data_IF_828704190457
#
_entry.id   IF_828704190457
#
_cell.length_a   1.000
_cell.length_b   1.000
_cell.length_c   1.000
_cell.angle_alpha   90.00
_cell.angle_beta   90.00
_cell.angle_gamma   90.00
#
_symmetry.space_group_name_H-M   'P 1'
#
loop_
_entity.id
_entity.type
_entity.pdbx_description
1 polymer ?
#
# COMPACT_ATOMS: atom_id res chain seq x y z
N UNK A 1 2.54 16.56 -46.39
CA UNK A 1 3.73 16.43 -46.67
C UNK A 1 4.54 17.23 -45.63
N UNK A 2 4.06 18.30 -45.12
CA UNK A 2 5.25 19.26 -44.69
C UNK A 2 4.04 19.36 -43.16
N UNK A 3 3.03 19.06 -42.88
CA UNK A 3 2.40 18.54 -41.80
C UNK A 3 2.25 17.43 -41.13
N UNK A 4 2.86 16.54 -41.74
CA UNK A 4 3.36 15.10 -41.23
C UNK A 4 5.13 15.17 -40.55
N UNK A 5 5.99 16.09 -41.15
CA UNK A 5 7.55 16.53 -41.22
C UNK A 5 7.20 17.04 -39.64
N UNK A 6 6.40 17.85 -39.93
CA UNK A 6 6.50 19.11 -38.30
C UNK A 6 6.24 18.31 -37.11
N UNK A 7 4.37 17.48 -37.74
CA UNK A 7 4.11 16.47 -36.48
C UNK A 7 5.37 15.70 -36.14
N UNK A 8 6.72 14.66 -37.07
CA UNK A 8 7.08 14.31 -35.83
C UNK A 8 8.26 14.77 -35.63
N UNK A 9 8.91 15.78 -36.05
CA UNK A 9 9.77 16.28 -35.95
C UNK A 9 9.31 17.41 -34.03
N UNK A 10 7.85 17.47 -34.00
CA UNK A 10 7.49 17.68 -32.86
C UNK A 10 7.13 16.75 -31.76
N UNK A 11 7.23 15.61 -32.00
CA UNK A 11 6.76 14.30 -31.53
C UNK A 11 7.98 14.14 -30.74
N UNK A 12 9.84 14.20 -32.21
CA UNK A 12 10.83 13.43 -31.24
C UNK A 12 11.35 14.41 -30.02
N UNK A 13 11.28 15.83 -30.78
CA UNK A 13 11.85 16.88 -30.00
C UNK A 13 11.08 17.11 -29.04
N UNK A 14 9.57 17.12 -28.71
CA UNK A 14 8.80 17.30 -27.93
C UNK A 14 9.27 15.77 -26.53
N UNK A 15 9.38 14.67 -26.92
CA UNK A 15 9.57 13.73 -26.41
C UNK A 15 10.76 13.71 -25.68
N UNK A 16 12.16 14.23 -26.07
CA UNK A 16 13.48 14.69 -25.95
C UNK A 16 13.20 15.79 -24.81
N UNK A 17 12.49 17.05 -25.47
CA UNK A 17 12.30 18.14 -24.25
C UNK A 17 11.80 18.03 -22.96
N UNK A 18 11.00 17.12 -23.21
CA UNK A 18 9.66 16.15 -22.01
C UNK A 18 10.97 15.64 -20.79
N UNK A 19 11.42 14.71 -21.51
CA UNK A 19 12.59 14.28 -20.37
C UNK A 19 13.34 14.84 -19.90
N UNK A 20 14.42 15.60 -20.67
CA UNK A 20 15.31 16.34 -20.12
C UNK A 20 14.58 17.42 -19.12
N UNK A 21 13.34 18.03 -19.34
CA UNK A 21 12.47 19.01 -18.63
C UNK A 21 12.36 18.01 -17.26
N UNK A 22 12.14 16.57 -17.09
CA UNK A 22 11.12 15.99 -16.56
C UNK A 22 12.85 15.61 -15.36
N UNK A 23 13.98 15.99 -15.57
CA UNK A 23 15.00 15.90 -15.19
C UNK A 23 15.30 17.41 -14.20
N UNK A 24 14.60 18.46 -14.80
CA UNK A 24 15.20 20.00 -14.27
C UNK A 24 13.71 20.06 -12.80
N UNK A 25 12.61 18.69 -13.06
CA UNK A 25 11.94 18.47 -11.79
C UNK A 25 12.28 17.81 -10.88
N UNK A 26 13.43 16.91 -11.16
CA UNK A 26 13.90 15.96 -9.74
C UNK A 26 14.81 16.76 -8.96
N UNK A 27 14.46 16.86 -7.77
CA UNK A 27 14.72 17.68 -7.08
C UNK A 27 15.02 17.25 -5.45
N UNK A 28 16.60 16.56 -5.51
CA UNK A 28 16.95 15.88 -4.13
C UNK A 28 16.43 16.78 -3.21
N UNK A 29 16.51 17.69 -2.58
CA UNK A 29 16.09 18.30 -1.25
C UNK A 29 14.35 18.46 -1.56
N UNK A 30 13.49 18.27 -2.05
CA UNK A 30 12.44 18.49 -2.23
C UNK A 30 12.21 16.57 -1.75
N UNK A 31 12.44 15.92 -2.57
CA UNK A 31 12.27 14.06 -2.24
C UNK A 31 12.36 14.41 -1.03
N UNK A 32 13.78 14.53 -0.43
CA UNK A 32 14.17 14.04 1.18
C UNK A 32 13.04 14.53 1.65
N UNK A 33 12.73 15.94 2.20
CA UNK A 33 11.61 16.68 2.66
C UNK A 33 9.97 15.45 2.45
N UNK A 34 9.45 15.85 1.26
CA UNK A 34 8.12 14.74 1.21
C UNK A 34 8.30 13.51 1.61
N UNK A 35 9.22 12.54 1.02
CA UNK A 35 9.38 11.27 1.69
C UNK A 35 10.05 10.80 3.01
N UNK A 36 11.13 11.75 3.45
CA UNK A 36 11.66 11.95 4.69
C UNK A 36 10.43 11.94 5.61
N UNK A 37 9.83 13.56 5.45
CA UNK A 37 8.25 13.90 6.01
C UNK A 37 7.84 13.03 6.40
N UNK A 38 7.04 12.53 5.29
CA UNK A 38 6.03 10.82 5.53
C UNK A 38 6.80 10.11 6.58
N UNK A 39 7.34 9.57 5.85
CA UNK A 39 8.22 8.21 6.46
C UNK A 39 8.32 8.60 8.04
N UNK A 40 9.12 9.64 8.57
CA UNK A 40 9.23 10.27 9.82
C UNK A 40 8.00 10.40 10.84
N UNK A 41 6.67 11.19 9.84
CA UNK A 41 5.58 10.94 10.26
C UNK A 41 4.35 9.44 10.95
N UNK A 42 4.93 8.57 9.77
CA UNK A 42 4.57 7.14 10.00
C UNK A 42 5.23 6.36 11.38
N UNK A 43 6.91 6.63 11.16
CA UNK A 43 7.13 5.76 12.08
C UNK A 43 7.20 6.71 13.95
N UNK A 44 6.46 7.79 13.94
CA UNK A 44 6.21 8.37 15.12
C UNK A 44 4.97 7.83 15.48
N UNK A 45 3.83 7.66 14.75
CA UNK A 45 2.77 7.67 14.76
C UNK A 45 2.42 5.40 15.07
N UNK A 46 3.61 5.02 14.12
CA UNK A 46 3.40 2.98 14.46
C UNK A 46 4.16 2.86 15.25
N UNK A 47 3.76 1.63 15.49
CA UNK A 47 4.77 0.35 16.12
C UNK A 47 6.18 0.08 14.98
N UNK A 48 7.18 -0.19 15.42
CA UNK A 48 8.32 -0.66 14.52
C UNK A 48 7.76 -2.39 13.76
N UNK A 49 6.80 -3.01 14.21
CA UNK A 49 6.38 -4.19 14.18
C UNK A 49 5.56 -3.98 12.60
N UNK A 50 4.93 -2.72 12.94
CA UNK A 50 3.81 -3.06 11.70
C UNK A 50 4.92 -2.27 9.85
N UNK A 51 6.30 -1.01 10.61
CA UNK A 51 7.08 -0.73 9.37
C UNK A 51 7.69 -1.75 8.87
N UNK A 52 7.85 -3.38 9.73
CA UNK A 52 8.63 -4.42 9.61
C UNK A 52 8.12 -5.02 8.73
N UNK A 53 7.11 -5.09 8.55
CA UNK A 53 5.89 -5.64 8.09
C UNK A 53 5.33 -5.20 6.18
N UNK A 54 6.44 -4.14 5.88
CA UNK A 54 5.88 -3.04 5.02
C UNK A 54 6.32 -3.89 3.78
N UNK A 55 7.51 -4.49 3.45
CA UNK A 55 7.52 -5.18 2.48
C UNK A 55 7.06 -6.32 1.96
N UNK A 56 6.42 -7.05 3.23
CA UNK A 56 5.96 -8.20 2.76
C UNK A 56 4.13 -7.98 2.56
N UNK A 57 3.76 -6.65 2.78
CA UNK A 57 2.83 -6.11 2.23
C UNK A 57 2.91 -5.93 0.95
N UNK A 58 3.91 -5.27 0.46
CA UNK A 58 4.31 -4.96 -0.61
C UNK A 58 4.20 -6.33 -2.04
N UNK A 59 4.92 -7.23 -0.96
CA UNK A 59 4.60 -9.05 -2.03
C UNK A 59 3.54 -8.95 -1.80
N UNK A 60 2.67 -9.33 -1.07
CA UNK A 60 1.25 -9.70 -0.88
C UNK A 60 0.52 -9.52 -2.14
N UNK A 61 0.44 -7.80 -2.31
CA UNK A 61 -0.19 -7.30 -3.35
C UNK A 61 0.00 -7.54 -4.49
N UNK A 62 1.63 -7.75 -4.86
CA UNK A 62 2.23 -8.10 -6.49
C UNK A 62 1.93 -9.26 -6.65
N UNK A 63 2.16 -10.29 -5.52
CA UNK A 63 1.58 -11.92 -5.58
C UNK A 63 -0.27 -11.66 -5.27
N UNK A 64 -0.90 -12.09 -6.47
CA UNK A 64 -2.25 -11.91 -7.17
C UNK A 64 -2.81 -13.25 -6.81
N UNK A 65 -2.82 -13.44 -5.25
CA UNK A 65 -3.49 -14.90 -5.75
C UNK A 65 -5.31 -14.81 -5.37
N UNK A 66 -5.76 -15.53 -6.47
CA UNK A 66 -7.26 -15.47 -6.62
C UNK A 66 -7.59 -16.31 -5.73
N UNK A 67 -8.54 -15.62 -4.63
CA UNK A 67 -9.51 -16.56 -4.14
C UNK A 67 -10.36 -16.96 -5.08
N UNK A 68 -10.98 -18.29 -5.14
CA UNK A 68 -11.85 -19.08 -5.80
C UNK A 68 -13.00 -19.41 -4.57
N UNK A 69 -13.83 -18.77 -4.19
CA UNK A 69 -15.09 -19.02 -3.46
C UNK A 69 -15.73 -20.55 -3.96
N UNK A 70 -15.93 -21.00 -4.93
CA UNK A 70 -16.31 -21.71 -5.86
C UNK A 70 -15.83 -23.68 -5.02
N UNK A 71 -14.38 -22.87 -4.86
CA UNK A 71 -13.66 -24.29 -4.37
C UNK A 71 -13.63 -24.66 -3.02
N UNK A 72 -13.90 -23.40 -2.20
CA UNK A 72 -14.39 -23.37 -1.07
C UNK A 72 -16.18 -24.31 -0.43
N UNK A 73 -17.05 -23.56 -1.35
CA UNK A 73 -18.17 -24.56 -1.54
C UNK A 73 -18.38 -25.80 -1.83
N UNK A 74 -17.11 -26.30 -2.78
CA UNK A 74 -17.51 -27.78 -3.22
C UNK A 74 -16.88 -28.70 -2.21
N UNK A 75 -15.85 -28.20 -1.46
CA UNK A 75 -15.05 -28.68 -0.05
C UNK A 75 -15.77 -28.67 1.00
N UNK A 76 -16.63 -27.59 1.28
CA UNK A 76 -17.48 -27.75 2.47
C UNK A 76 -18.71 -28.88 2.18
N UNK A 77 -19.05 -29.16 0.94
CA UNK A 77 -20.52 -29.82 0.87
C UNK A 77 -20.07 -31.33 0.63
N UNK A 78 -18.51 -31.46 0.38
CA UNK A 78 -17.62 -32.80 0.19
C UNK A 78 -17.57 -33.43 2.08
N UNK A 79 -17.08 -31.96 2.63
CA UNK A 79 -16.96 -32.59 4.44
C UNK A 79 -18.48 -32.75 4.54
N UNK A 80 -19.21 -32.38 4.49
CA UNK A 80 -20.49 -32.55 5.13
C UNK A 80 -20.99 -33.74 4.30
N UNK A 81 -20.93 -34.32 3.56
CA UNK A 81 -21.32 -35.97 3.02
C UNK A 81 -20.47 -36.86 3.74
N UNK A 82 -19.43 -36.61 3.74
CA UNK A 82 -17.94 -37.43 4.69
C UNK A 82 -18.73 -37.20 6.20
N UNK A 83 -19.16 -36.32 6.87
CA UNK A 83 -19.69 -36.25 8.02
C UNK A 83 -20.78 -37.06 8.26
N UNK A 84 -21.56 -36.62 7.40
CA UNK A 84 -22.58 -37.88 7.25
C UNK A 84 -23.19 -38.93 6.82
N UNK A 85 -22.00 -39.86 6.27
CA UNK A 85 -21.69 -41.30 6.33
C UNK A 85 -20.93 -41.66 7.06
N UNK A 86 -19.70 -41.10 8.04
CA UNK A 86 -18.52 -41.72 8.01
C UNK A 86 -19.07 -41.12 9.74
N UNK A 87 -19.82 -39.84 10.24
CA UNK A 87 -19.67 -39.18 11.46
C UNK A 87 -18.72 -38.18 11.74
N UNK A 88 -18.76 -37.30 12.77
CA UNK A 88 -17.77 -35.91 12.53
C UNK A 88 -16.12 -36.34 12.61
N UNK A 89 -16.05 -37.55 13.66
CA UNK A 89 -14.65 -37.58 13.56
C UNK A 89 -13.80 -38.15 12.48
N UNK A 90 -14.73 -38.29 11.38
CA UNK A 90 -13.69 -38.44 10.13
C UNK A 90 -13.52 -37.45 9.04
N UNK A 91 -13.91 -36.02 9.62
CA UNK A 91 -13.73 -35.04 9.39
C UNK A 91 -12.20 -34.10 9.82
N UNK A 92 -11.69 -35.01 10.97
CA UNK A 92 -10.42 -35.05 11.21
C UNK A 92 -9.18 -34.64 10.85
N UNK A 93 -8.97 -36.11 9.67
CA UNK A 93 -7.97 -36.32 9.19
C UNK A 93 -8.34 -35.44 7.96
N UNK A 94 -8.94 -34.80 7.57
CA UNK A 94 -9.55 -34.31 6.24
C UNK A 94 -9.09 -32.92 6.73
N UNK A 95 -9.23 -32.22 7.76
CA UNK A 95 -9.24 -31.07 8.27
C UNK A 95 -7.61 -30.49 8.18
N UNK A 96 -6.87 -31.72 9.08
CA UNK A 96 -5.29 -31.76 8.88
C UNK A 96 -4.68 -31.69 7.26
N UNK A 97 -5.67 -31.75 6.31
CA UNK A 97 -4.76 -31.75 5.10
C UNK A 97 -5.30 -30.50 4.42
N UNK A 98 -5.85 -29.69 5.15
CA UNK A 98 -6.64 -27.79 4.93
C UNK A 98 -5.47 -26.93 4.87
N UNK A 99 -4.62 -26.29 3.79
CA UNK A 99 -3.78 -25.50 4.24
C UNK A 99 -4.22 -23.82 5.03
N UNK A 100 -5.25 -23.56 4.46
CA UNK A 100 -5.78 -22.37 5.35
C UNK A 100 -6.52 -22.81 7.00
N UNK A 101 -5.39 -22.01 7.54
CA UNK A 101 -5.20 -21.76 9.19
C UNK A 101 -6.86 -21.86 9.76
N UNK A 102 -7.87 -20.72 9.10
CA UNK A 102 -8.82 -20.62 9.92
C UNK A 102 -9.81 -21.71 9.37
N UNK A 103 -10.01 -22.17 8.60
CA UNK A 103 -11.16 -23.12 7.51
C UNK A 103 -10.39 -24.06 9.11
N UNK A 104 -9.00 -24.53 8.86
CA UNK A 104 -8.87 -25.90 9.73
C UNK A 104 -9.36 -25.95 10.88
N UNK A 105 -9.16 -24.46 11.37
CA UNK A 105 -9.52 -24.43 12.94
C UNK A 105 -10.91 -24.61 13.17
N UNK A 106 -11.61 -24.13 11.91
CA UNK A 106 -13.24 -23.98 11.92
C UNK A 106 -13.84 -25.86 12.62
N UNK A 107 -12.98 -26.63 11.43
CA UNK A 107 -13.50 -28.06 11.07
C UNK A 107 -13.26 -28.81 12.52
N UNK A 108 -11.97 -28.09 13.35
CA UNK A 108 -11.76 -29.17 14.42
C UNK A 108 -12.68 -29.00 15.82
N UNK A 109 -13.19 -27.23 15.90
CA UNK A 109 -14.40 -27.22 16.46
C UNK A 109 -15.60 -28.05 16.12
N UNK A 110 -15.55 -27.82 14.77
CA UNK A 110 -17.07 -29.16 14.62
C UNK A 110 -16.66 -31.10 15.02
N UNK A 111 -15.03 -31.15 14.63
CA UNK A 111 -15.01 -32.25 15.53
C UNK A 111 -14.81 -32.82 16.74
N UNK A 112 -14.46 -31.62 17.41
CA UNK A 112 -14.73 -31.76 19.39
C UNK A 112 -16.21 -31.51 19.41
N UNK A 113 -17.34 -31.83 18.41
CA UNK A 113 -18.47 -31.73 18.84
C UNK A 113 -19.10 -30.41 20.00
N UNK A 114 -18.67 -29.28 19.34
CA UNK A 114 -18.84 -28.03 19.95
C UNK A 114 -20.11 -27.78 19.78
N UNK A 115 -20.99 -27.00 20.52
CA UNK A 115 -22.58 -26.56 19.85
C UNK A 115 -22.42 -25.32 18.95
N UNK A 116 -22.96 -25.52 18.20
CA UNK A 116 -23.17 -24.91 16.32
C UNK A 116 -23.33 -23.28 16.69
N UNK A 117 -24.07 -22.87 17.60
CA UNK A 117 -24.30 -21.55 17.67
C UNK A 117 -23.09 -21.21 18.73
N UNK A 118 -22.09 -21.72 19.81
CA UNK A 118 -20.94 -20.96 20.16
C UNK A 118 -19.79 -21.26 19.08
N UNK A 119 -19.76 -22.48 18.63
CA UNK A 119 -18.62 -22.53 17.28
C UNK A 119 -18.70 -21.02 16.08
N UNK A 120 -20.39 -20.75 15.94
CA UNK A 120 -20.33 -19.63 15.29
C UNK A 120 -20.02 -18.28 15.92
N UNK A 121 -20.42 -18.01 17.39
CA UNK A 121 -19.90 -16.67 18.64
C UNK A 121 -18.14 -16.72 17.70
N UNK A 122 -17.36 -18.06 18.30
CA UNK A 122 -16.14 -18.11 18.06
C UNK A 122 -15.17 -17.62 17.01
N UNK A 123 -15.89 -18.14 16.38
CA UNK A 123 -15.35 -17.95 14.26
C UNK A 123 -15.64 -16.55 14.11
N UNK A 124 -16.82 -15.97 14.52
CA UNK A 124 -17.36 -14.18 14.31
C UNK A 124 -16.02 -13.62 15.27
N UNK A 125 -16.11 -13.87 16.58
CA UNK A 125 -15.03 -13.29 16.79
C UNK A 125 -13.51 -13.44 16.47
N UNK A 126 -12.82 -14.43 16.10
CA UNK A 126 -11.82 -14.72 15.19
C UNK A 126 -11.95 -13.63 13.96
N UNK A 127 -12.79 -14.00 13.28
CA UNK A 127 -12.84 -12.79 12.18
C UNK A 127 -13.17 -11.34 12.02
N UNK A 128 -13.66 -11.15 13.28
CA UNK A 128 -13.60 -9.88 13.67
C UNK A 128 -12.32 -9.29 14.56
N UNK A 129 -11.44 -10.06 14.92
CA UNK A 129 -10.06 -10.03 15.67
C UNK A 129 -9.01 -9.70 14.04
N UNK A 130 -9.20 -10.94 12.83
CA UNK A 130 -8.78 -10.61 12.19
C UNK A 130 -9.16 -8.98 11.28
N UNK A 131 -9.95 -8.74 11.55
CA UNK A 131 -10.58 -7.73 10.14
C UNK A 131 -9.24 -6.33 11.29
N UNK A 132 -9.77 -6.43 12.10
CA UNK A 132 -9.39 -5.58 13.61
C UNK A 132 -7.74 -5.29 13.17
N UNK A 133 -7.09 -6.39 13.19
CA UNK A 133 -5.85 -6.30 12.86
C UNK A 133 -5.20 -5.63 11.56
N UNK A 134 -6.10 -6.02 10.50
CA UNK A 134 -6.23 -5.50 9.24
C UNK A 134 -6.42 -3.94 9.10
N UNK A 135 -7.19 -3.26 9.71
CA UNK A 135 -7.72 -1.95 9.82
C UNK A 135 -6.51 -1.48 10.03
N UNK A 136 -5.89 -1.78 11.53
CA UNK A 136 -4.95 -1.56 11.64
C UNK A 136 -3.33 -0.63 10.66
N UNK A 137 -3.47 -1.86 9.65
CA UNK A 137 -2.52 -1.58 9.04
C UNK A 137 -3.10 -1.34 7.93
N UNK A 138 -4.15 -0.98 7.40
CA UNK A 138 -4.46 -0.30 6.50
C UNK A 138 -5.14 1.45 6.74
N UNK A 139 -5.26 1.83 8.29
CA UNK A 139 -5.08 3.20 8.59
C UNK A 139 -3.64 3.32 8.67
N UNK A 140 -2.59 2.73 8.50
CA UNK A 140 -0.88 3.09 8.25
C UNK A 140 -0.91 3.95 7.11
N UNK A 141 -1.33 3.28 6.14
CA UNK A 141 -1.32 3.23 4.39
C UNK A 141 -2.02 4.75 4.32
N UNK A 142 -3.25 4.50 5.22
CA UNK A 142 -4.51 5.86 4.98
C UNK A 142 -4.02 7.30 5.32
N UNK A 143 -2.91 7.39 6.73
CA UNK A 143 -2.20 8.33 7.15
C UNK A 143 -0.99 8.75 6.86
N UNK A 144 -0.21 7.53 6.10
CA UNK A 144 0.59 8.24 4.75
C UNK A 144 0.30 8.26 3.64
N UNK A 145 -1.01 8.28 3.25
CA UNK A 145 -1.44 9.03 1.93
C UNK A 145 -2.15 10.29 2.21
N UNK A 146 -2.30 10.16 3.59
CA UNK A 146 -2.94 11.86 3.52
C UNK A 146 -1.94 12.73 4.43
N UNK A 147 -0.77 11.85 4.87
CA UNK A 147 0.25 13.14 5.21
C UNK A 147 1.53 13.56 3.85
N UNK A 148 1.33 12.50 2.97
CA UNK A 148 2.31 13.08 1.74
C UNK A 148 2.14 14.53 0.56
N UNK A 149 0.93 14.96 0.69
CA UNK A 149 0.90 15.81 0.17
C UNK A 149 0.64 16.95 1.26
N UNK A 150 0.69 16.65 2.16
CA UNK A 150 1.16 17.76 3.52
C UNK A 150 2.65 18.28 3.39
N UNK A 151 3.13 17.10 3.40
CA UNK A 151 4.60 17.54 3.54
C UNK A 151 5.13 18.07 1.91
N UNK A 152 4.27 17.79 0.45
CA UNK A 152 4.84 18.68 -0.51
C UNK A 152 4.07 20.19 -0.48
N UNK A 153 3.05 20.46 0.41
CA UNK A 153 2.56 22.07 0.40
C UNK A 153 3.88 22.48 1.35
N UNK A 154 4.12 21.81 2.08
CA UNK A 154 5.83 22.10 3.04
C UNK A 154 6.87 22.32 2.01
N UNK A 155 7.25 21.59 1.69
CA UNK A 155 8.01 21.61 0.79
C UNK A 155 8.17 22.86 -0.22
N UNK A 156 7.12 22.99 -0.79
CA UNK A 156 7.07 24.11 -1.78
C UNK A 156 6.87 25.93 -0.76
N UNK A 157 6.51 25.60 0.34
CA UNK A 157 6.82 26.88 1.11
C UNK A 157 8.61 26.81 1.50
N UNK A 158 9.28 25.72 1.85
CA UNK A 158 10.62 26.13 1.78
C UNK A 158 10.89 26.65 0.58
N UNK A 159 10.99 25.96 -0.31
CA UNK A 159 11.23 26.19 -1.75
C UNK A 159 10.93 28.30 -1.82
N UNK A 160 9.93 28.55 -1.81
CA UNK A 160 9.40 30.19 -1.93
C UNK A 160 9.87 30.86 -0.66
N UNK A 161 10.74 30.55 0.34
CA UNK A 161 11.15 31.09 1.52
C UNK A 161 12.93 31.26 1.03
N UNK A 162 13.40 29.56 0.53
CA UNK A 162 14.60 30.00 0.29
C UNK A 162 14.65 31.14 -1.27
N UNK A 163 14.05 31.19 -2.20
CA UNK A 163 13.75 32.19 -3.47
C UNK A 163 13.90 33.20 -2.76
N UNK A 164 12.86 33.60 -1.70
CA UNK A 164 13.33 35.18 -1.56
C UNK A 164 14.07 35.79 -0.04
N UNK A 165 14.67 34.46 0.17
CA UNK A 165 15.98 34.77 0.87
C UNK A 165 17.40 35.25 -0.02
N UNK A 166 17.25 33.88 -1.41
CA UNK A 166 18.44 34.60 -2.31
C UNK A 166 17.90 35.97 -3.18
N UNK A 167 16.88 36.52 -3.02
CA UNK A 167 16.67 37.93 -3.55
C UNK A 167 17.17 39.02 -2.97
N UNK A 168 17.03 38.67 -1.59
CA UNK A 168 17.54 39.77 -0.57
C UNK A 168 18.90 39.81 -0.70
N UNK A 169 20.13 39.14 -0.80
CA UNK A 169 21.19 39.15 -0.91
C UNK A 169 21.86 39.01 -2.40
N UNK A 170 21.54 39.16 -3.08
CA UNK A 170 22.02 39.37 -4.94
C UNK A 170 21.49 40.47 -5.26
N UNK A 171 22.20 41.40 -5.20
CA UNK A 171 21.72 42.89 -5.76
C UNK A 171 22.21 42.49 -7.37
N UNK A 172 22.96 41.62 -7.30
CA UNK A 172 23.74 41.55 -8.87
C UNK A 172 23.93 40.60 -9.49
N UNK A 173 22.98 39.21 -9.42
CA UNK A 173 23.28 38.54 -10.11
C UNK A 173 21.92 36.98 -9.90
N UNK A 174 21.00 37.51 -9.61
CA UNK A 174 19.89 36.58 -8.82
C UNK A 174 19.08 35.53 -9.71
N UNK A 175 19.51 35.43 -11.04
CA UNK A 175 18.62 34.70 -11.90
C UNK A 175 18.64 33.39 -11.92
N UNK A 176 20.15 32.52 -12.08
CA UNK A 176 20.61 31.12 -11.84
C UNK A 176 20.09 30.75 -10.02
N UNK A 177 20.30 31.36 -9.26
CA UNK A 177 19.49 30.74 -7.97
C UNK A 177 17.87 31.14 -7.76
N UNK A 178 17.22 31.86 -8.50
CA UNK A 178 15.87 32.02 -8.99
C UNK A 178 15.42 30.82 -9.29
N UNK A 179 16.20 30.31 -10.39
CA UNK A 179 15.78 28.95 -10.96
C UNK A 179 15.88 27.73 -10.51
N UNK A 180 16.88 27.55 -9.79
CA UNK A 180 17.09 26.50 -8.66
C UNK A 180 16.11 26.32 -7.62
N UNK A 181 15.95 27.44 -7.45
CA UNK A 181 14.84 27.79 -5.87
C UNK A 181 13.23 27.47 -6.30
N UNK A 182 12.78 27.48 -7.31
CA UNK A 182 11.61 27.99 -7.63
C UNK A 182 11.41 26.44 -8.58
N UNK A 183 12.52 25.38 -8.87
CA UNK A 183 12.33 24.05 -9.58
C UNK A 183 11.86 23.62 -7.66
N UNK A 184 12.20 23.51 -6.88
CA UNK A 184 12.15 23.12 -5.34
C UNK A 184 10.42 23.24 -5.14
N UNK A 185 9.53 24.75 -5.69
CA UNK A 185 8.62 25.20 -5.30
C UNK A 185 7.72 24.73 -5.83
N UNK A 186 7.82 24.44 -6.95
CA UNK A 186 6.97 23.53 -8.15
C UNK A 186 7.29 21.90 -8.06
#
# INVERSE_FOLDING_TARGET
LIINGIALEVTETGIAYAIENVKNFFDVPSLIIVLGGTIAAIVANYSPKHLKAIPKHLKIMLDGKKFDPMEYIDTLVDFAQIARKNGLLALEEKANQVDDPFFKQSLMLIVDATDADRVKEMLNNDLDNLVARHEEVVGMYERGSATAPAFGMIGTLVGLINMLRSMDLSGSGGAGSLGSSMSVAL
#
